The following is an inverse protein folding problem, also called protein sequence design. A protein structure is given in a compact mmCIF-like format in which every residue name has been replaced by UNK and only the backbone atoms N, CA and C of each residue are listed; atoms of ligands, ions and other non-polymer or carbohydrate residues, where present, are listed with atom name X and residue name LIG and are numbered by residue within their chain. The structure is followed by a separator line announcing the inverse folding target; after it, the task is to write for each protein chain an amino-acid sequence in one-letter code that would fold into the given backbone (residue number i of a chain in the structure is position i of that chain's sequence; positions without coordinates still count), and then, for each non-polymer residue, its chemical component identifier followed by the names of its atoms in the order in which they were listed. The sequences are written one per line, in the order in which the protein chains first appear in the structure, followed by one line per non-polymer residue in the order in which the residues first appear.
data_IF_749871631837
#
_entry.id   IF_749871631837
#
_cell.length_a   1.000
_cell.length_b   1.000
_cell.length_c   1.000
_cell.angle_alpha   90.00
_cell.angle_beta   90.00
_cell.angle_gamma   90.00
#
_symmetry.space_group_name_H-M   'P 1'
#
loop_
_entity.id
_entity.type
_entity.pdbx_description
1 polymer ?
#
# COMPACT_ATOMS: atom_id res chain seq x y z
N UNK A 1 -4.23 -10.53 29.10
CA UNK A 1 -5.49 -9.76 28.21
C UNK A 1 -4.50 -9.96 26.78
N UNK A 2 -4.79 -10.69 25.92
CA UNK A 2 -4.37 -10.62 24.43
C UNK A 2 -4.08 -8.82 23.92
N UNK A 3 -2.57 -8.67 23.56
CA UNK A 3 -2.31 -7.46 23.35
C UNK A 3 -3.22 -7.33 22.29
N UNK A 4 -4.33 -6.38 21.89
CA UNK A 4 -4.99 -5.94 20.69
C UNK A 4 -4.13 -5.59 19.57
N UNK A 5 -4.10 -6.23 18.67
CA UNK A 5 -3.43 -6.15 17.16
C UNK A 5 -4.01 -5.19 16.45
N UNK A 6 -3.49 -3.82 16.03
CA UNK A 6 -3.77 -2.51 15.58
C UNK A 6 -3.43 -2.46 14.45
N UNK A 7 -3.57 -2.19 12.91
CA UNK A 7 -3.59 -1.99 11.82
C UNK A 7 -3.49 -0.12 11.41
N UNK A 8 -2.97 0.53 10.65
CA UNK A 8 -3.19 1.34 9.88
C UNK A 8 -3.27 0.88 8.32
N UNK A 9 -4.26 1.27 7.56
CA UNK A 9 -4.15 0.99 6.24
C UNK A 9 -4.72 2.26 5.72
N UNK A 10 -3.85 2.97 4.67
CA UNK A 10 -4.04 4.01 3.58
C UNK A 10 -4.62 3.46 2.53
N UNK A 11 -5.18 4.41 1.88
CA UNK A 11 -5.71 4.10 0.82
C UNK A 11 -6.89 3.01 0.31
N UNK A 12 -7.88 3.13 2.04
CA UNK A 12 -8.95 2.30 2.06
C UNK A 12 -9.90 1.75 1.43
N UNK A 13 -10.44 2.85 0.45
CA UNK A 13 -11.48 3.07 -0.24
C UNK A 13 -10.65 1.84 -1.48
N UNK A 14 -10.03 1.91 -2.11
CA UNK A 14 -9.09 1.38 -3.45
C UNK A 14 -9.73 -0.27 -3.12
N UNK A 15 -9.65 -0.91 -3.81
CA UNK A 15 -9.71 -2.18 -4.54
C UNK A 15 -8.95 -2.83 -3.32
N UNK A 16 -7.39 -2.93 -3.59
CA UNK A 16 -6.84 -3.61 -2.43
C UNK A 16 -6.47 -3.14 -1.05
N UNK A 17 -6.71 -1.97 -1.13
CA UNK A 17 -7.13 -1.31 0.56
C UNK A 17 -8.22 -1.98 1.25
N UNK A 18 -9.25 -1.75 0.43
CA UNK A 18 -10.76 -2.38 1.43
C UNK A 18 -10.72 -3.86 0.86
N UNK A 19 -10.30 -4.51 0.42
CA UNK A 19 -9.42 -6.07 0.63
C UNK A 19 -8.97 -6.08 1.63
N UNK A 20 -7.70 -5.84 2.10
CA UNK A 20 -6.58 -5.68 3.01
C UNK A 20 -7.39 -5.20 4.59
N UNK A 21 -8.27 -4.21 4.37
CA UNK A 21 -8.99 -3.70 5.70
C UNK A 21 -9.94 -5.08 6.40
N UNK A 22 -10.81 -5.53 5.46
CA UNK A 22 -12.15 -6.43 5.45
C UNK A 22 -10.77 -7.66 6.10
N UNK A 23 -9.48 -8.24 5.14
CA UNK A 23 -8.88 -9.22 5.72
C UNK A 23 -8.24 -9.24 7.09
N UNK A 24 -7.85 -7.91 7.29
CA UNK A 24 -7.60 -7.97 9.16
C UNK A 24 -8.41 -7.86 9.26
N UNK A 25 -9.48 -7.03 9.87
CA UNK A 25 -10.98 -7.13 10.67
C UNK A 25 -11.76 -8.67 10.57
N UNK A 26 -11.51 -9.40 9.73
CA UNK A 26 -11.63 -10.88 9.96
C UNK A 26 -11.04 -11.63 10.88
N UNK A 27 -9.65 -11.17 10.59
CA UNK A 27 -8.56 -12.05 11.71
C UNK A 27 -8.89 -11.57 13.06
N UNK A 28 -8.96 -10.35 13.31
CA UNK A 28 -9.32 -10.33 15.06
C UNK A 28 -8.66 -8.49 15.09
N UNK A 29 -7.94 -8.33 13.57
CA UNK A 29 -7.14 -7.02 14.32
C UNK A 29 -8.37 -5.31 14.57
N UNK A 30 -8.01 -4.38 15.05
CA UNK A 30 -7.98 -3.22 15.25
C UNK A 30 -7.96 -2.59 13.72
N UNK A 31 -8.78 -2.02 13.04
CA UNK A 31 -8.13 -1.60 11.55
C UNK A 31 -8.72 0.03 11.90
N UNK A 32 -7.59 0.79 11.48
CA UNK A 32 -7.85 2.54 11.00
C UNK A 32 -7.41 2.28 9.78
N UNK A 33 -8.57 2.72 9.02
CA UNK A 33 -8.58 3.03 7.68
C UNK A 33 -8.24 4.53 7.61
N UNK A 34 -7.10 4.93 6.39
CA UNK A 34 -7.81 6.49 6.18
C UNK A 34 -7.85 6.46 4.55
N UNK A 35 -8.28 7.51 4.01
CA UNK A 35 -8.76 7.59 2.47
C UNK A 35 -8.24 8.87 1.88
N UNK A 36 -8.22 9.78 1.10
CA UNK A 36 -8.75 11.17 0.68
C UNK A 36 -10.24 11.58 0.86
N UNK A 37 -11.11 10.01 0.64
CA UNK A 37 -12.53 10.48 0.34
C UNK A 37 -13.36 10.91 1.15
N UNK A 38 -14.23 12.01 1.39
CA UNK A 38 -15.04 11.73 2.65
C UNK A 38 -15.84 10.60 3.30
N UNK A 39 -16.67 9.67 2.55
CA UNK A 39 -16.65 8.66 3.01
C UNK A 39 -16.29 7.41 2.90
N UNK A 40 -16.16 6.10 3.73
CA UNK A 40 -15.69 5.12 3.88
C UNK A 40 -16.37 3.73 2.95
N UNK A 41 -16.41 3.32 2.01
CA UNK A 41 -17.11 2.00 1.49
C UNK A 41 -16.93 0.91 2.82
N UNK A 42 -16.87 0.84 3.59
CA UNK A 42 -16.53 -0.36 4.95
C UNK A 42 -17.27 0.63 6.29
N UNK A 43 -18.58 0.33 6.49
CA UNK A 43 -19.28 0.49 7.58
C UNK A 43 -18.67 0.53 8.99
N UNK A 44 -18.45 1.68 9.67
CA UNK A 44 -17.66 1.73 11.02
C UNK A 44 -18.34 0.55 12.14
N UNK A 45 -17.13 0.07 12.54
CA UNK A 45 -17.52 -1.03 13.79
C UNK A 45 -16.81 -0.65 14.75
N UNK A 46 -17.07 -1.76 15.75
CA UNK A 46 -15.99 -1.88 16.67
C UNK A 46 -14.79 -1.79 16.48
N UNK A 47 -14.51 -2.87 15.47
CA UNK A 47 -12.70 -3.25 15.26
C UNK A 47 -12.90 -2.32 13.97
N UNK A 48 -12.80 -1.02 13.42
CA UNK A 48 -13.48 -0.33 12.71
C UNK A 48 -12.95 1.24 12.80
N UNK A 49 -11.89 1.88 12.28
CA UNK A 49 -12.14 3.55 12.36
C UNK A 49 -11.80 4.20 11.34
N UNK A 50 -12.47 4.93 10.77
CA UNK A 50 -12.24 5.58 9.34
C UNK A 50 -11.82 7.30 9.88
N UNK A 51 -10.77 7.46 8.71
CA UNK A 51 -10.37 9.27 8.65
C UNK A 51 -10.03 9.44 7.59
N UNK A 52 -10.81 10.70 6.89
CA UNK A 52 -10.08 11.57 5.95
C UNK A 52 -8.86 12.09 5.84
N UNK A 53 -7.70 12.11 5.10
CA UNK A 53 -6.14 12.28 4.99
C UNK A 53 -6.06 12.11 3.78
N UNK A 54 -5.24 13.16 3.24
CA UNK A 54 -4.27 13.43 2.05
C UNK A 54 -3.41 12.87 2.42
N UNK A 55 -2.25 12.08 2.08
CA UNK A 55 -1.39 11.23 2.48
C UNK A 55 -0.21 12.07 1.67
N UNK A 56 0.11 12.82 0.69
CA UNK A 56 0.53 13.09 -0.11
C UNK A 56 1.30 14.49 0.38
N UNK A 57 0.71 15.09 1.69
CA UNK A 57 1.21 16.19 2.00
C UNK A 57 1.36 16.57 3.91
N UNK A 58 2.29 16.89 4.33
CA UNK A 58 2.93 16.65 5.39
C UNK A 58 1.69 16.42 6.53
N UNK A 59 1.48 17.78 6.27
CA UNK A 59 -0.08 18.10 7.67
C UNK A 59 -0.94 17.16 7.87
N UNK A 60 -1.74 16.88 6.83
CA UNK A 60 -2.77 15.42 7.06
C UNK A 60 -2.15 14.20 7.43
N UNK A 61 -0.76 13.77 7.11
CA UNK A 61 0.22 12.81 7.61
C UNK A 61 0.10 13.05 9.01
N UNK A 62 0.68 14.33 9.38
CA UNK A 62 0.53 14.90 11.16
C UNK A 62 -0.36 14.35 11.68
N UNK A 63 -1.64 15.07 11.36
CA UNK A 63 -2.50 14.95 11.77
C UNK A 63 -3.21 13.29 12.06
N UNK A 64 -3.44 12.32 10.90
CA UNK A 64 -3.36 11.30 10.76
C UNK A 64 -2.44 10.38 11.78
N UNK A 65 -1.52 11.08 12.36
CA UNK A 65 -0.57 10.09 13.56
C UNK A 65 -1.09 10.87 14.58
N UNK A 66 -1.66 11.96 14.70
CA UNK A 66 -1.94 12.14 15.96
C UNK A 66 -3.45 11.53 16.14
N UNK A 67 -4.45 11.21 15.32
CA UNK A 67 -5.49 10.57 15.11
C UNK A 67 -5.28 8.95 15.82
N UNK A 68 -4.26 8.45 14.88
CA UNK A 68 -3.95 7.04 15.31
C UNK A 68 -3.55 7.00 16.62
N UNK A 69 -2.72 7.80 17.48
CA UNK A 69 -2.01 7.91 18.79
C UNK A 69 -3.46 7.90 19.56
N UNK A 70 -4.18 8.68 19.71
CA UNK A 70 -5.46 9.15 20.43
C UNK A 70 -6.60 7.94 19.97
N UNK A 71 -6.52 7.39 19.27
CA UNK A 71 -7.35 6.60 19.10
C UNK A 71 -7.35 5.30 19.77
N UNK A 72 -6.03 4.89 19.40
CA UNK A 72 -5.12 3.48 19.82
C UNK A 72 -5.26 3.85 21.60
N UNK A 73 -5.34 4.92 22.19
CA UNK A 73 -5.25 5.61 23.61
C UNK A 73 -3.80 4.64 24.89
N UNK A 74 -2.93 4.51 24.05
CA UNK A 74 -1.80 3.74 24.43
C UNK A 74 -1.77 2.03 23.79
N UNK A 75 -2.68 1.34 23.20
CA UNK A 75 -2.45 0.62 22.32
C UNK A 75 -1.02 0.54 21.80
N UNK A 76 -0.91 -0.64 21.06
CA UNK A 76 0.47 -0.32 19.90
C UNK A 76 -0.63 -1.16 18.26
N UNK A 77 0.14 0.40 17.63
CA UNK A 77 0.62 0.01 16.35
C UNK A 77 1.17 -1.05 15.65
N UNK A 78 0.90 -2.48 15.22
CA UNK A 78 1.01 -3.68 14.98
C UNK A 78 1.59 -3.43 13.72
N UNK A 79 1.05 -2.83 12.84
CA UNK A 79 1.22 -2.36 11.16
C UNK A 79 0.62 -1.65 10.93
N UNK A 80 1.69 -0.96 9.81
CA UNK A 80 1.32 0.16 9.16
C UNK A 80 1.36 -0.15 7.48
N UNK A 81 0.23 -0.19 7.14
CA UNK A 81 0.12 -0.45 5.79
C UNK A 81 -0.70 0.70 4.73
N UNK A 82 0.45 0.87 3.66
CA UNK A 82 0.24 1.78 2.65
C UNK A 82 -0.63 1.40 1.32
N UNK A 83 -2.03 1.28 0.89
CA UNK A 83 -1.78 1.18 0.16
C UNK A 83 -2.56 1.98 -1.15
N UNK A 84 -2.41 3.06 -0.68
CA UNK A 84 -2.64 4.36 -1.52
C UNK A 84 -1.68 4.61 -2.55
N UNK A 85 -2.49 4.88 -3.92
CA UNK A 85 -1.53 5.14 -4.85
C UNK A 85 -2.47 5.83 -5.90
N UNK A 86 -1.77 6.30 -7.47
CA UNK A 86 -2.56 7.05 -8.57
C UNK A 86 -1.80 6.36 -9.42
N UNK A 87 -2.41 6.17 -10.78
CA UNK A 87 -1.60 6.17 -11.91
C UNK A 87 -1.90 7.53 -13.14
N UNK A 88 -0.14 7.39 -13.79
CA UNK A 88 -0.93 8.45 -14.73
C UNK A 88 -1.53 7.76 -15.83
N UNK A 89 -1.46 8.36 -17.01
CA UNK A 89 -2.15 8.09 -18.22
C UNK A 89 -1.09 8.76 -19.17
N UNK A 90 -1.33 7.87 -20.60
CA UNK A 90 -0.07 8.28 -21.44
C UNK A 90 1.37 7.99 -21.64
N UNK A 91 1.95 8.11 -22.55
CA UNK A 91 3.20 8.38 -22.80
C UNK A 91 4.25 9.10 -22.34
N UNK A 92 5.49 9.53 -22.61
CA UNK A 92 6.34 10.40 -21.79
C UNK A 92 5.81 11.92 -22.42
N UNK A 93 5.40 12.30 -23.49
CA UNK A 93 5.59 13.62 -24.29
C UNK A 93 3.78 13.88 -23.61
N UNK A 94 2.68 13.38 -22.98
CA UNK A 94 1.90 13.71 -22.87
C UNK A 94 1.68 13.85 -21.02
N UNK A 95 2.95 13.28 -20.06
CA UNK A 95 3.08 13.82 -19.14
C UNK A 95 3.37 15.21 -18.81
N UNK A 96 2.62 16.16 -18.08
CA UNK A 96 2.88 17.51 -17.38
C UNK A 96 3.79 17.30 -16.33
N UNK A 97 4.95 18.09 -16.09
CA UNK A 97 5.27 18.09 -14.70
C UNK A 97 4.63 18.40 -13.11
N UNK A 98 3.36 18.45 -13.20
CA UNK A 98 2.67 19.11 -12.39
C UNK A 98 1.85 17.57 -12.06
N UNK A 99 1.55 16.63 -13.59
CA UNK A 99 1.25 15.01 -13.26
C UNK A 99 2.15 14.88 -12.83
N UNK A 100 3.33 14.71 -12.85
CA UNK A 100 4.37 14.08 -12.62
C UNK A 100 4.76 14.37 -11.17
N UNK A 101 5.02 14.99 -11.06
CA UNK A 101 4.83 15.56 -8.98
C UNK A 101 4.03 15.16 -8.46
N UNK A 102 2.46 15.28 -8.89
CA UNK A 102 1.26 14.44 -8.04
C UNK A 102 1.40 12.82 -8.10
N UNK A 103 2.11 12.31 -9.54
CA UNK A 103 2.06 10.74 -8.96
C UNK A 103 3.29 10.61 -7.69
N UNK A 104 4.33 11.61 -8.23
CA UNK A 104 4.83 10.77 -6.91
C UNK A 104 4.86 11.44 -5.66
N UNK A 105 4.24 12.29 -5.65
CA UNK A 105 3.62 12.94 -4.08
C UNK A 105 2.52 12.04 -3.60
N UNK A 106 1.93 11.15 -4.21
CA UNK A 106 1.12 10.48 -4.09
C UNK A 106 1.47 8.68 -3.79
N UNK A 107 2.43 8.58 -4.20
CA UNK A 107 2.80 7.01 -4.50
C UNK A 107 3.95 6.80 -3.94
N UNK A 108 4.99 8.03 -3.75
CA UNK A 108 6.39 7.56 -3.12
C UNK A 108 6.56 8.33 -1.97
N UNK A 109 6.40 9.99 -2.20
CA UNK A 109 6.83 11.15 -0.79
C UNK A 109 6.20 10.47 0.34
N UNK A 110 4.56 10.20 0.19
CA UNK A 110 3.94 9.52 1.06
C UNK A 110 4.06 8.41 1.81
N UNK A 111 5.23 7.67 1.35
CA UNK A 111 5.61 6.66 2.08
C UNK A 111 6.78 6.93 3.03
N UNK A 112 7.61 7.95 2.97
CA UNK A 112 8.46 8.52 3.57
C UNK A 112 7.98 9.33 4.33
N UNK A 113 6.84 10.27 4.30
CA UNK A 113 6.19 10.91 4.92
C UNK A 113 5.52 10.11 6.54
N UNK A 114 4.83 9.03 5.84
CA UNK A 114 4.21 8.18 6.76
C UNK A 114 5.34 7.01 7.69
N UNK A 115 6.28 6.57 7.23
CA UNK A 115 7.35 6.69 7.54
C UNK A 115 8.08 7.44 8.75
N UNK A 116 8.09 8.67 8.69
CA UNK A 116 8.47 9.41 9.76
C UNK A 116 7.93 10.03 10.40
N UNK A 117 6.62 9.73 10.74
CA UNK A 117 5.43 10.50 11.04
C UNK A 117 4.66 9.53 11.97
N UNK A 118 4.93 7.91 12.07
CA UNK A 118 4.71 7.11 12.20
C UNK A 118 5.74 6.15 13.20
N UNK A 119 7.08 6.54 13.03
CA UNK A 119 8.03 5.26 13.58
C UNK A 119 8.18 5.21 14.61
N UNK A 120 7.70 6.30 16.04
CA UNK A 120 7.64 6.24 17.37
C UNK A 120 6.38 4.99 17.66
N UNK A 121 5.24 5.07 16.94
CA UNK A 121 3.83 4.01 17.08
C UNK A 121 4.28 2.60 16.94
N UNK A 122 5.41 2.25 15.38
CA UNK A 122 5.73 1.28 14.93
C UNK A 122 6.54 0.89 15.89
N UNK A 123 7.52 1.68 16.54
CA UNK A 123 8.51 1.11 17.51
C UNK A 123 7.92 0.94 18.54
N UNK A 124 7.22 1.35 19.28
CA UNK A 124 6.51 0.77 20.46
C UNK A 124 5.73 -0.14 20.17
N UNK A 125 5.09 -0.28 19.18
CA UNK A 125 4.49 -1.76 18.67
C UNK A 125 5.60 -2.66 18.37
N UNK A 126 6.63 -2.64 17.60
CA UNK A 126 7.09 -3.79 17.60
C UNK A 126 6.41 -4.24 15.98
N UNK A 127 6.27 -3.04 15.37
CA UNK A 127 5.07 -3.45 14.56
C UNK A 127 5.67 -3.38 12.64
N UNK A 128 5.27 -4.10 11.77
CA UNK A 128 5.43 -4.20 10.40
C UNK A 128 4.84 -2.76 9.51
N UNK A 129 6.01 -2.52 8.63
CA UNK A 129 5.46 -1.76 7.83
C UNK A 129 5.43 -2.38 6.16
N UNK A 130 4.41 -2.10 5.56
CA UNK A 130 4.30 -2.82 3.82
C UNK A 130 3.53 -2.06 3.05
N UNK A 131 4.34 -1.72 2.24
CA UNK A 131 4.07 -0.45 1.04
C UNK A 131 3.70 -1.21 -0.01
N UNK A 132 2.61 -1.02 -0.77
CA UNK A 132 1.90 -1.35 -2.03
C UNK A 132 3.60 -0.82 -3.34
N UNK A 133 4.05 -1.43 -3.67
CA UNK A 133 5.00 -1.36 -5.12
C UNK A 133 3.94 -2.05 -6.17
N UNK A 134 4.98 -2.18 -7.42
CA UNK A 134 4.20 -2.37 -8.63
C UNK A 134 5.04 -3.65 -9.54
N UNK A 135 4.52 -4.75 -10.36
CA UNK A 135 5.41 -4.99 -11.43
C UNK A 135 5.75 -3.85 -12.45
N UNK A 136 5.51 -2.61 -12.27
CA UNK A 136 6.00 -1.36 -13.18
C UNK A 136 7.17 -1.22 -12.73
N UNK A 137 7.59 -1.50 -11.23
CA UNK A 137 9.11 -1.25 -10.76
C UNK A 137 10.14 -1.56 -11.41
N UNK A 138 9.93 -2.88 -11.85
CA UNK A 138 10.71 -3.80 -12.64
C UNK A 138 10.50 -4.08 -14.20
N UNK A 139 9.00 -3.71 -14.59
CA UNK A 139 9.35 -3.61 -16.20
C UNK A 139 9.26 -2.18 -16.59
N UNK A 140 9.56 -1.53 -16.53
CA UNK A 140 8.86 -0.30 -16.73
C UNK A 140 7.79 0.15 -16.70
N UNK A 141 6.95 -0.75 -16.62
CA UNK A 141 5.05 -0.18 -17.03
C UNK A 141 4.49 0.19 -18.51
N UNK A 142 3.66 0.74 -18.92
CA UNK A 142 3.48 1.16 -19.89
C UNK A 142 2.66 2.79 -20.11
N UNK A 143 2.03 2.80 -21.08
CA UNK A 143 1.43 4.19 -21.33
C UNK A 143 0.13 4.10 -20.43
N UNK A 144 -0.38 2.79 -20.28
CA UNK A 144 -1.72 2.77 -19.12
C UNK A 144 -1.81 2.96 -17.30
N UNK A 145 0.14 3.14 -17.38
CA UNK A 145 0.01 3.59 -16.24
C UNK A 145 1.02 5.13 -15.79
N UNK A 146 1.41 5.19 -17.14
CA UNK A 146 2.52 6.58 -17.23
C UNK A 146 4.11 6.83 -16.71
N UNK A 147 5.10 7.42 -17.29
CA UNK A 147 6.33 6.81 -16.70
C UNK A 147 6.67 7.42 -15.32
N UNK A 148 5.67 8.44 -14.64
CA UNK A 148 5.93 8.75 -13.06
C UNK A 148 5.86 7.71 -12.21
N UNK A 149 4.35 6.82 -12.64
CA UNK A 149 4.11 5.60 -11.81
C UNK A 149 4.77 4.81 -11.28
N UNK A 150 5.92 4.24 -12.72
CA UNK A 150 6.71 3.35 -12.76
C UNK A 150 7.92 3.84 -11.91
N UNK A 151 8.53 5.01 -12.03
CA UNK A 151 9.38 5.20 -11.28
C UNK A 151 8.80 5.87 -9.85
N UNK A 152 7.85 6.11 -10.08
CA UNK A 152 7.72 6.25 -8.03
C UNK A 152 7.77 4.66 -7.51
N UNK A 153 7.05 3.71 -8.32
CA UNK A 153 6.91 2.34 -7.62
C UNK A 153 8.50 1.89 -7.60
N UNK A 154 9.38 1.79 -8.18
CA UNK A 154 10.75 1.33 -8.30
C UNK A 154 11.58 2.20 -7.14
N UNK A 155 11.03 3.84 -6.75
CA UNK A 155 11.57 4.43 -5.92
C UNK A 155 10.85 3.49 -4.10
N UNK A 156 9.68 3.43 -4.31
CA UNK A 156 9.11 2.46 -3.25
C UNK A 156 9.76 1.41 -2.65
N UNK A 157 10.23 0.81 -3.96
CA UNK A 157 10.88 -0.71 -3.50
C UNK A 157 12.64 -0.49 -3.18
N UNK A 158 13.03 0.36 -3.94
CA UNK A 158 14.60 0.85 -2.93
C UNK A 158 14.03 1.45 -2.04
N UNK A 159 13.80 2.15 -1.71
CA UNK A 159 13.09 2.87 0.15
C UNK A 159 13.10 2.03 1.35
N UNK A 160 11.78 0.74 0.57
CA UNK A 160 11.57 -0.44 1.21
C UNK A 160 13.46 -1.10 2.02
N UNK A 161 14.14 -1.43 1.13
CA UNK A 161 15.43 -1.50 1.98
C UNK A 161 16.18 -0.94 2.22
N UNK A 162 15.88 0.72 1.74
CA UNK A 162 16.72 1.80 2.79
C UNK A 162 16.36 1.67 4.12
N UNK A 163 14.76 1.54 4.29
CA UNK A 163 14.04 1.33 5.61
C UNK A 163 14.91 0.05 6.60
N UNK A 164 14.48 -0.93 5.59
CA UNK A 164 14.80 -2.48 6.28
C UNK A 164 16.32 -2.22 6.83
N UNK A 165 17.27 -1.92 6.67
CA UNK A 165 18.32 -1.35 7.32
C UNK A 165 18.24 -0.47 8.55
N UNK A 166 17.58 0.60 8.42
CA UNK A 166 18.15 1.65 9.33
C UNK A 166 17.41 1.14 10.38
N UNK A 167 16.05 0.21 10.12
CA UNK A 167 15.24 0.01 11.11
C UNK A 167 15.09 -1.68 11.94
N UNK A 168 16.65 -1.84 11.46
CA UNK A 168 16.81 -3.30 11.77
C UNK A 168 16.86 -3.16 13.61
N UNK A 169 17.93 -2.31 14.08
CA UNK A 169 18.43 -2.22 15.34
C UNK A 169 16.78 -2.25 15.83
N UNK A 170 15.68 -1.39 15.62
CA UNK A 170 14.17 -1.34 16.18
C UNK A 170 13.67 -2.33 16.27
N UNK A 171 14.26 -3.46 15.29
CA UNK A 171 13.66 -4.90 15.28
C UNK A 171 12.02 -4.94 14.44
N UNK A 172 12.28 -3.76 13.41
CA UNK A 172 10.84 -3.29 12.82
C UNK A 172 11.36 -4.28 10.79
N UNK A 173 10.37 -5.10 10.25
CA UNK A 173 10.27 -5.74 9.34
C UNK A 173 9.76 -4.59 8.50
N UNK A 174 10.49 -4.21 6.89
CA UNK A 174 9.92 -3.58 6.28
C UNK A 174 9.72 -4.48 5.11
N UNK A 175 8.71 -4.35 4.62
CA UNK A 175 8.76 -5.12 3.30
C UNK A 175 7.72 -4.15 2.03
N UNK A 176 7.59 -4.62 0.99
CA UNK A 176 6.75 -4.62 -0.57
C UNK A 176 6.10 -5.52 -1.10
N UNK A 177 4.49 -4.89 -1.34
CA UNK A 177 3.80 -5.83 -2.31
C UNK A 177 4.22 -5.59 -3.68
N UNK A 178 4.72 -6.38 -4.55
CA UNK A 178 4.58 -5.69 -6.24
C UNK A 178 3.49 -6.36 -6.69
N UNK A 179 2.41 -5.88 -7.02
CA UNK A 179 1.13 -6.56 -7.95
C UNK A 179 0.94 -6.11 -9.24
N UNK A 180 1.06 -7.18 -10.01
CA UNK A 180 0.55 -7.27 -11.44
C UNK A 180 -1.16 -6.49 -11.66
N UNK A 181 -1.50 -6.59 -12.91
CA UNK A 181 -2.76 -6.02 -13.41
C UNK A 181 -3.94 -6.59 -12.25
N UNK A 182 -4.36 -5.85 -11.35
CA UNK A 182 -5.43 -6.02 -10.45
C UNK A 182 -6.73 -5.74 -10.88
N UNK A 183 -7.83 -6.44 -11.10
CA UNK A 183 -9.22 -5.83 -11.10
C UNK A 183 -9.63 -5.32 -10.34
N UNK A 184 -9.13 -3.80 -10.30
CA UNK A 184 -10.05 -2.98 -9.37
C UNK A 184 -10.16 -1.72 -10.36
N UNK A 185 -11.12 -0.52 -9.63
CA UNK A 185 -11.39 0.67 -10.01
C UNK A 185 -10.50 1.46 -10.94
N UNK A 186 -9.05 0.77 -10.43
CA UNK A 186 -7.69 1.61 -11.09
C UNK A 186 -8.10 1.29 -12.63
N UNK A 187 -8.10 0.16 -13.01
CA UNK A 187 -7.86 -0.56 -14.25
C UNK A 187 -9.20 -0.47 -15.07
N UNK A 188 -10.44 -0.01 -14.24
CA UNK A 188 -12.02 0.03 -14.67
C UNK A 188 -11.69 1.31 -16.30
N UNK A 189 -11.07 1.86 -15.92
CA UNK A 189 -11.16 3.36 -16.87
C UNK A 189 -10.62 2.50 -18.14
N UNK A 190 -10.45 1.49 -18.71
CA UNK A 190 -9.82 0.85 -19.46
C UNK A 190 -10.76 -0.21 -20.23
N UNK A 191 -11.30 0.04 -21.67
CA UNK A 191 -11.52 -0.64 -22.64
C UNK A 191 -11.39 -2.50 -22.26
N UNK A 192 -12.63 -3.23 -22.80
CA UNK A 192 -12.54 -4.59 -22.60
C UNK A 192 -11.34 -5.15 -23.63
N UNK A 193 -11.03 -4.47 -24.61
CA UNK A 193 -9.97 -5.25 -25.62
C UNK A 193 -8.53 -5.26 -24.72
N UNK A 194 -8.72 -3.92 -24.11
CA UNK A 194 -7.27 -3.54 -23.26
C UNK A 194 -7.45 -4.66 -21.79
N UNK A 195 -8.15 -4.83 -21.30
CA UNK A 195 -8.05 -5.84 -20.45
C UNK A 195 -8.05 -7.35 -20.51
N UNK A 196 -8.46 -7.51 -21.94
CA UNK A 196 -8.23 -9.33 -22.06
C UNK A 196 -6.60 -9.26 -22.85
N UNK A 197 -6.16 -8.21 -23.70
CA UNK A 197 -4.68 -7.84 -23.74
C UNK A 197 -3.58 -8.30 -22.53
N UNK A 198 -4.13 -7.48 -21.51
CA UNK A 198 -3.32 -7.39 -19.90
C UNK A 198 -3.25 -9.23 -19.58
N UNK A 199 -4.49 -9.31 -19.83
CA UNK A 199 -5.02 -10.86 -18.67
C UNK A 199 -4.25 -11.95 -20.06
N UNK A 200 -3.74 -11.76 -20.95
CA UNK A 200 -3.37 -12.18 -21.65
C UNK A 200 -1.69 -12.61 -22.25
N UNK A 201 -1.14 -11.30 -21.57
CA UNK A 201 0.07 -11.27 -21.28
C UNK A 201 0.22 -11.87 -19.91
N UNK A 202 -0.21 -12.20 -19.24
CA UNK A 202 0.18 -12.73 -17.52
C UNK A 202 0.28 -14.08 -17.75
N UNK A 203 0.74 -15.11 -17.01
CA UNK A 203 1.32 -16.68 -17.38
C UNK A 203 -0.04 -17.38 -16.95
N UNK A 204 -0.63 -16.73 -15.82
CA UNK A 204 -1.97 -17.41 -15.39
C UNK A 204 -3.25 -16.95 -16.30
N UNK A 205 -2.93 -16.22 -16.91
CA UNK A 205 -4.22 -15.91 -18.22
C UNK A 205 -5.67 -15.24 -17.60
N UNK A 206 -5.10 -14.45 -16.34
CA UNK A 206 -6.17 -13.49 -15.98
C UNK A 206 -5.64 -12.11 -14.99
N UNK A 207 -6.72 -11.49 -15.13
CA UNK A 207 -6.07 -10.24 -13.68
C UNK A 207 -6.19 -11.05 -12.63
N UNK A 208 -5.15 -10.40 -11.28
CA UNK A 208 -5.43 -10.46 -10.15
C UNK A 208 -6.63 -10.23 -9.54
N UNK A 209 -7.10 -10.91 -7.84
CA UNK A 209 -7.98 -10.13 -7.47
C UNK A 209 -7.52 -9.38 -6.23
N UNK A 210 -8.08 -8.30 -5.75
CA UNK A 210 -7.27 -7.59 -4.54
C UNK A 210 -7.21 -8.25 -3.34
N UNK A 211 -8.06 -9.59 -3.37
CA UNK A 211 -7.66 -10.35 -2.11
C UNK A 211 -6.67 -11.07 -2.22
N UNK A 212 -6.04 -11.71 -3.35
CA UNK A 212 -5.16 -12.36 -3.94
C UNK A 212 -3.78 -11.11 -2.96
N UNK A 213 -3.95 -9.88 -3.51
CA UNK A 213 -2.69 -9.11 -3.06
C UNK A 213 -3.22 -8.98 -0.97
N UNK A 214 -4.29 -8.54 -0.66
CA UNK A 214 -4.64 -8.85 0.86
C UNK A 214 -4.16 -9.84 1.50
N UNK A 215 -4.47 -10.71 0.85
CA UNK A 215 -3.62 -12.27 1.59
C UNK A 215 -2.36 -12.33 1.53
N UNK A 216 -1.55 -12.18 0.69
CA UNK A 216 0.13 -11.51 0.85
C UNK A 216 0.53 -10.38 1.48
N UNK A 217 -0.64 -9.42 1.52
CA UNK A 217 0.12 -8.19 2.84
C UNK A 217 -0.24 -8.43 4.22
N UNK A 218 -1.13 -9.63 4.67
CA UNK A 218 -1.91 -10.42 5.95
C UNK A 218 -0.42 -11.10 6.17
N UNK A 219 0.31 -12.01 5.53
CA UNK A 219 0.74 -12.68 5.26
C UNK A 219 2.59 -11.61 6.17
N UNK A 220 2.97 -11.10 5.18
CA UNK A 220 4.23 -10.03 5.26
C UNK A 220 3.72 -9.41 6.63
N UNK A 221 2.88 -8.75 7.10
CA UNK A 221 2.11 -8.67 8.59
C UNK A 221 2.15 -9.61 9.68
N UNK A 222 2.18 -11.35 9.54
CA UNK A 222 2.40 -12.02 10.40
C UNK A 222 3.20 -12.25 10.90
N UNK A 223 3.44 -13.31 11.77
CA UNK A 223 4.47 -14.13 12.21
C UNK A 223 5.36 -14.87 11.82
N UNK A 224 4.28 -15.50 10.64
CA UNK A 224 4.73 -16.74 9.31
C UNK A 224 5.58 -15.75 8.71
N UNK A 225 6.09 -14.94 8.32
CA UNK A 225 7.09 -14.11 7.28
C UNK A 225 8.01 -13.10 8.67
N UNK A 226 8.35 -13.59 9.89
CA UNK A 226 9.21 -13.35 10.86
C UNK A 226 10.92 -13.13 10.40
N UNK A 227 10.86 -14.19 9.38
CA UNK A 227 12.55 -13.94 8.68
C UNK A 227 12.27 -13.09 7.61
N UNK A 228 11.04 -12.26 6.92
CA UNK A 228 11.28 -11.88 6.14
C UNK A 228 11.00 -10.37 6.00
N UNK A 229 12.43 -9.32 5.63
CA UNK A 229 12.29 -7.85 5.64
C UNK A 229 13.30 -7.77 4.37
N UNK A 230 13.08 -6.47 3.81
CA UNK A 230 13.52 -6.04 3.23
C UNK A 230 13.44 -5.94 1.32
N UNK A 231 11.91 -7.24 1.76
CA UNK A 231 11.48 -7.69 -0.03
C UNK A 231 10.39 -7.09 -0.37
N UNK A 232 10.37 -7.06 -1.95
CA UNK A 232 9.25 -6.78 -2.72
C UNK A 232 8.78 -8.07 -2.84
N UNK A 233 7.72 -8.55 -2.55
CA UNK A 233 6.85 -9.93 -2.57
C UNK A 233 6.27 -9.82 -4.13
N UNK A 234 6.64 -10.35 -5.19
CA UNK A 234 6.22 -10.54 -6.44
C UNK A 234 4.63 -11.52 -6.55
N UNK A 235 3.59 -10.21 -6.92
CA UNK A 235 2.24 -10.89 -7.04
C UNK A 235 1.60 -10.37 -8.06
N UNK A 236 1.87 -11.03 -9.08
CA UNK A 236 2.21 -10.77 -10.62
C UNK A 236 1.18 -11.60 -11.67
N UNK A 237 1.15 -12.64 -10.92
CA UNK A 237 0.41 -13.64 -12.13
C UNK A 237 1.41 -14.45 -12.93
N UNK A 238 2.87 -14.10 -12.80
CA UNK A 238 4.00 -14.03 -13.84
C UNK A 238 4.19 -13.29 -14.63
N UNK A 239 3.61 -12.43 -14.53
CA UNK A 239 3.64 -10.60 -15.37
C UNK A 239 4.83 -10.73 -15.78
N UNK A 240 5.80 -10.85 -14.35
CA UNK A 240 6.95 -10.93 -14.42
C UNK A 240 7.86 -11.49 -13.47
N UNK A 241 8.89 -12.09 -13.92
CA UNK A 241 9.90 -13.09 -13.63
C UNK A 241 11.09 -12.76 -12.64
N UNK A 242 11.15 -13.56 -11.09
CA UNK A 242 12.78 -12.52 -10.87
C UNK A 242 13.14 -14.09 -9.73
#
# INVERSE_FOLDING_TARGET
METEKSVLITGCNGGIGNATCKKFIKNGFFVIGSDTHRKCSIKPDKMFRYIQADISGERDVTKLSHYVENVLSGKKLTALVNCAGITGDGGLQNTTLDAWHKILDVNLTSCFLLSKSFENLIVRGKGVVVFCGSSNAHNGGSELSGPAYSAAKAGVENFVRYLAKEWAEKNIRVNAVSPGPIDTHMLAKHDKKTMQKLASSIILKRLGEAQEVANAIYFLCSEESSWVTGTSLNISGGLVLK
#
